data_IF_047700973414
#
_entry.id   IF_047700973414
#
_cell.length_a   1.000
_cell.length_b   1.000
_cell.length_c   1.000
_cell.angle_alpha   90.00
_cell.angle_beta   90.00
_cell.angle_gamma   90.00
#
_symmetry.space_group_name_H-M   'P 1'
#
loop_
_entity.id
_entity.type
_entity.pdbx_description
1 polymer ?
#
# COMPACT_ATOMS: atom_id res chain seq x y z
N UNK A 1 -10.13 -7.44 14.83
CA UNK A 1 -9.04 -6.47 14.35
C UNK A 1 -9.11 -6.38 12.85
N UNK A 2 -9.16 -5.07 12.01
CA UNK A 2 -9.02 -4.51 10.28
C UNK A 2 -7.43 -3.83 10.56
N UNK A 3 -6.76 -4.33 9.63
CA UNK A 3 -5.65 -3.65 9.23
C UNK A 3 -5.94 -3.69 7.60
N UNK A 4 -4.90 -2.02 7.28
CA UNK A 4 -4.86 -1.84 5.86
C UNK A 4 -3.35 -1.34 5.55
N UNK A 5 -3.10 -2.37 4.80
CA UNK A 5 -1.52 -2.55 4.06
C UNK A 5 -1.20 -1.59 2.96
N UNK A 6 -0.12 -1.08 2.52
CA UNK A 6 0.17 -0.82 1.41
C UNK A 6 1.60 -1.43 1.28
N UNK A 7 1.51 -2.10 -0.13
CA UNK A 7 3.09 -2.54 -0.84
C UNK A 7 3.39 -2.23 -1.83
N UNK A 8 4.57 -1.33 -2.30
CA UNK A 8 5.29 -0.79 -3.05
C UNK A 8 6.66 -0.61 -3.42
N UNK A 9 7.22 -1.76 -2.83
CA UNK A 9 8.73 -2.21 -2.51
C UNK A 9 9.38 -2.26 -4.14
N UNK A 10 8.61 -2.26 -5.06
CA UNK A 10 8.99 -2.79 -6.65
C UNK A 10 7.85 -1.81 -7.15
N UNK A 11 7.67 -2.42 -8.80
CA UNK A 11 6.80 -2.09 -9.88
C UNK A 11 5.31 -2.20 -9.35
N UNK A 12 4.91 -3.08 -8.50
CA UNK A 12 3.82 -2.84 -8.26
C UNK A 12 3.31 -1.73 -7.00
N UNK A 13 2.07 -1.46 -7.23
CA UNK A 13 1.71 -0.72 -5.97
C UNK A 13 0.01 -1.85 -5.84
N UNK A 14 0.01 -1.98 -4.25
CA UNK A 14 -1.09 -2.32 -3.96
C UNK A 14 -1.78 -2.35 -2.33
N UNK A 15 -2.73 -2.06 -2.69
CA UNK A 15 -3.51 -1.74 -0.97
C UNK A 15 -4.51 -3.24 -0.39
N UNK A 16 -3.83 -3.86 0.96
CA UNK A 16 -4.47 -4.96 1.16
C UNK A 16 -5.65 -4.09 2.56
N UNK A 17 -6.81 -5.26 2.74
CA UNK A 17 -7.27 -5.20 4.11
C UNK A 17 -7.80 -6.20 4.45
N UNK A 18 -6.76 -6.88 5.48
CA UNK A 18 -7.28 -8.31 6.51
C UNK A 18 -8.07 -7.78 7.78
N UNK A 19 -8.92 -9.01 7.96
CA UNK A 19 -8.92 -9.21 9.43
C UNK A 19 -8.06 -9.55 10.09
N UNK A 20 -7.63 -9.72 11.45
CA UNK A 20 -6.91 -10.61 12.66
C UNK A 20 -7.28 -11.90 12.24
N UNK A 21 -7.98 -12.50 11.62
CA UNK A 21 -8.83 -14.13 11.64
C UNK A 21 -7.92 -14.58 10.41
N UNK A 22 -7.52 -13.55 9.13
CA UNK A 22 -6.81 -14.01 8.19
C UNK A 22 -7.81 -14.10 6.99
N UNK A 23 -9.23 -13.43 7.39
CA UNK A 23 -9.75 -13.09 6.13
C UNK A 23 -9.36 -12.11 5.49
N UNK A 24 -9.35 -11.86 4.18
CA UNK A 24 -8.93 -10.71 3.05
C UNK A 24 -10.11 -10.24 2.31
N UNK A 25 -10.40 -8.58 3.11
CA UNK A 25 -11.16 -8.22 2.39
C UNK A 25 -11.47 -7.92 1.36
N UNK A 26 -9.40 -7.17 0.62
CA UNK A 26 -9.89 -6.79 -0.54
C UNK A 26 -8.23 -6.84 -0.43
N UNK A 27 -8.13 -6.60 -1.92
CA UNK A 27 -6.66 -7.00 -2.74
C UNK A 27 -6.59 -6.27 -3.81
N UNK A 28 -6.71 -5.12 -3.77
CA UNK A 28 -6.64 -4.40 -5.42
C UNK A 28 -5.00 -3.96 -5.53
N UNK A 29 -4.60 -4.34 -6.93
CA UNK A 29 -3.09 -3.86 -7.04
C UNK A 29 -3.23 -3.61 -8.52
N UNK A 30 -2.05 -2.93 -8.53
CA UNK A 30 -1.62 -1.85 -9.74
C UNK A 30 -0.24 -2.09 -10.50
N UNK A 31 0.23 -2.83 -11.80
CA UNK A 31 1.55 -3.03 -11.87
C UNK A 31 2.00 -1.96 -13.43
N UNK A 32 3.11 -1.33 -12.93
CA UNK A 32 3.75 -0.50 -13.47
C UNK A 32 4.68 -1.21 -14.30
N UNK A 33 4.26 -1.13 -15.98
CA UNK A 33 4.49 -1.78 -17.24
C UNK A 33 5.39 -0.67 -18.53
N UNK A 34 6.82 -1.60 -18.74
CA UNK A 34 7.70 -0.55 -19.37
C UNK A 34 7.83 -1.25 -20.43
N UNK A 35 8.03 -0.62 -21.66
CA UNK A 35 8.02 -0.78 -23.00
C UNK A 35 8.86 -2.17 -22.88
N UNK A 36 8.82 -2.98 -23.61
CA UNK A 36 9.64 -4.43 -24.26
C UNK A 36 11.46 -3.78 -24.50
N UNK A 37 12.09 -4.19 -23.46
CA UNK A 37 13.62 -4.20 -23.35
C UNK A 37 14.11 -3.16 -22.30
N UNK A 38 13.42 -2.64 -21.36
CA UNK A 38 13.36 -2.13 -20.61
C UNK A 38 13.13 -2.04 -19.28
N UNK A 39 13.56 -1.82 -18.26
CA UNK A 39 13.57 -1.67 -16.63
C UNK A 39 13.23 -0.89 -16.35
N UNK A 40 11.95 -1.13 -14.91
CA UNK A 40 11.47 0.18 -14.33
C UNK A 40 12.28 0.78 -13.73
N UNK A 41 12.52 2.47 -13.85
CA UNK A 41 13.40 3.29 -13.12
C UNK A 41 12.67 3.65 -11.85
N UNK A 42 13.34 3.83 -10.70
CA UNK A 42 12.96 3.93 -9.44
C UNK A 42 12.32 5.28 -9.88
N UNK A 43 12.61 6.86 -10.34
CA UNK A 43 11.90 7.87 -10.32
C UNK A 43 10.23 7.57 -11.44
N UNK A 44 10.20 7.21 -12.03
CA UNK A 44 9.00 6.64 -12.97
C UNK A 44 8.40 5.49 -12.21
N UNK A 45 8.68 4.99 -11.41
CA UNK A 45 8.22 4.01 -10.19
C UNK A 45 6.89 4.10 -9.51
N UNK A 46 7.89 5.26 -9.14
CA UNK A 46 7.58 5.83 -7.84
C UNK A 46 6.39 6.91 -8.47
N UNK A 47 6.48 7.81 -9.65
CA UNK A 47 5.54 8.76 -9.83
C UNK A 47 4.06 7.50 -9.99
N UNK A 48 4.19 6.68 -11.14
CA UNK A 48 3.03 5.56 -10.56
C UNK A 48 2.40 5.26 -9.72
N UNK A 49 3.55 5.11 -8.73
CA UNK A 49 2.61 4.31 -7.19
C UNK A 49 1.76 5.97 -7.00
N UNK A 50 2.32 7.19 -6.77
CA UNK A 50 1.55 8.42 -6.65
C UNK A 50 0.47 8.59 -7.05
N UNK A 51 0.25 8.35 -8.82
CA UNK A 51 -0.62 8.11 -9.40
C UNK A 51 -1.88 7.19 -9.52
N UNK A 52 -1.61 6.03 -8.24
CA UNK A 52 -2.41 4.86 -8.22
C UNK A 52 -3.01 5.03 -6.85
N UNK A 53 -2.16 5.29 -5.69
CA UNK A 53 -1.92 4.85 -4.29
C UNK A 53 -3.67 4.80 -3.91
N UNK A 54 -4.50 6.29 -3.99
CA UNK A 54 -5.59 7.08 -3.30
C UNK A 54 -6.81 5.91 -4.14
N UNK A 55 -6.53 6.33 -5.56
CA UNK A 55 -7.36 5.42 -5.96
C UNK A 55 -7.39 3.53 -5.58
N UNK A 56 -6.46 3.28 -5.50
CA UNK A 56 -6.63 1.46 -5.13
C UNK A 56 -6.88 1.81 -3.21
N UNK A 57 -6.55 3.00 -2.66
CA UNK A 57 -7.26 3.09 -1.53
C UNK A 57 -8.94 3.25 -1.41
N UNK A 58 -9.53 3.39 -2.39
CA UNK A 58 -10.91 3.81 -2.30
C UNK A 58 -11.36 2.23 -2.91
N UNK A 59 -10.35 1.72 -3.83
CA UNK A 59 -11.16 0.17 -4.81
C UNK A 59 -11.16 -0.38 -2.94
N UNK A 60 -10.18 -0.49 -2.46
CA UNK A 60 -10.20 -1.44 -1.75
C UNK A 60 -10.78 -1.31 -0.42
N UNK A 61 -11.32 -0.22 0.08
CA UNK A 61 -12.10 0.29 1.20
C UNK A 61 -13.75 -0.03 -0.11
N UNK A 62 -13.81 -0.08 -1.02
CA UNK A 62 -15.34 -0.08 -1.92
C UNK A 62 -15.16 -1.55 -1.37
N UNK A 63 -14.58 -2.42 -2.05
CA UNK A 63 -14.15 -4.00 -1.90
C UNK A 63 -14.81 -4.67 -0.73
N UNK A 64 -14.25 -4.09 0.32
CA UNK A 64 -14.47 -4.78 1.56
C UNK A 64 -15.15 -3.90 2.32
N UNK A 65 -16.38 -2.89 1.66
CA UNK A 65 -17.49 -2.13 2.15
C UNK A 65 -17.52 -1.72 3.41
N UNK A 66 -15.98 -1.09 3.94
CA UNK A 66 -15.62 -0.18 5.30
C UNK A 66 -15.42 1.21 4.75
N UNK A 67 -15.23 1.37 5.57
CA UNK A 67 -14.88 3.03 5.84
C UNK A 67 -13.27 3.44 6.41
N UNK A 68 -12.48 4.25 6.11
CA UNK A 68 -11.17 4.57 6.89
C UNK A 68 -11.09 4.40 8.29
N UNK A 69 -12.38 4.73 9.04
CA UNK A 69 -12.62 5.05 10.29
C UNK A 69 -12.72 3.62 11.31
N UNK A 70 -12.95 2.64 9.96
CA UNK A 70 -13.06 1.44 10.93
C UNK A 70 -11.75 0.52 10.87
N UNK A 71 -10.73 1.27 10.63
CA UNK A 71 -8.92 0.28 10.75
C UNK A 71 -8.86 0.96 11.83
N UNK A 72 -8.10 -0.55 12.17
CA UNK A 72 -7.49 -0.35 13.63
C UNK A 72 -5.93 0.00 13.26
N UNK A 73 -5.50 -0.44 12.60
CA UNK A 73 -3.87 -0.26 12.24
C UNK A 73 -3.72 -0.16 10.68
N UNK A 74 -2.65 0.83 11.00
CA UNK A 74 -2.23 1.11 9.22
C UNK A 74 -0.53 0.60 9.04
N UNK A 75 -0.57 -0.44 8.04
CA UNK A 75 0.92 -1.30 7.72
C UNK A 75 1.07 -0.76 6.41
N UNK A 76 2.58 -0.81 6.39
CA UNK A 76 3.12 -0.09 5.34
C UNK A 76 4.58 -1.36 5.04
N UNK A 77 5.04 -1.22 4.02
CA UNK A 77 6.31 -1.66 3.66
C UNK A 77 7.32 -0.86 4.06
N UNK A 78 8.04 -1.23 5.05
CA UNK A 78 9.11 -0.53 5.63
C UNK A 78 10.53 -0.83 4.68
N UNK A 79 10.66 -1.94 3.96
CA UNK A 79 11.77 -2.45 3.31
C UNK A 79 11.82 -4.24 3.06
N UNK A 80 13.03 -4.24 2.47
CA UNK A 80 13.70 -3.95 1.31
C UNK A 80 12.90 -3.45 -0.19
N UNK A 81 13.36 -2.95 -1.01
CA UNK A 81 12.69 -1.97 -1.51
C UNK A 81 13.36 -0.98 -2.48
N UNK A 82 12.92 -0.61 -4.02
CA UNK A 82 13.22 0.65 -4.33
C UNK A 82 13.06 1.93 -3.51
N UNK A 83 13.95 2.76 -3.02
CA UNK A 83 13.74 4.00 -2.24
C UNK A 83 12.88 4.73 -2.41
N UNK A 84 12.41 4.98 -4.15
CA UNK A 84 11.83 6.37 -3.84
C UNK A 84 10.25 5.68 -4.34
N UNK A 85 9.96 4.68 -4.99
CA UNK A 85 8.90 3.45 -4.82
C UNK A 85 8.43 3.29 -3.20
N UNK A 86 9.21 2.77 -2.47
CA UNK A 86 8.91 2.73 -0.62
C UNK A 86 8.58 4.07 -0.37
N UNK A 87 9.31 5.20 -0.27
CA UNK A 87 8.46 6.34 0.26
C UNK A 87 7.28 6.61 0.02
N UNK A 88 6.33 6.44 -1.33
CA UNK A 88 4.76 6.94 -1.25
C UNK A 88 4.23 5.85 -0.48
N UNK A 89 4.00 4.89 -0.33
CA UNK A 89 3.67 4.08 0.53
C UNK A 89 3.69 4.26 2.06
N UNK A 90 4.80 4.75 2.38
CA UNK A 90 4.96 5.17 3.73
C UNK A 90 4.46 6.61 4.32
N UNK A 91 4.93 7.98 3.10
CA UNK A 91 4.03 8.64 3.59
C UNK A 91 2.82 8.51 3.49
N UNK A 92 2.00 8.00 2.33
CA UNK A 92 0.73 7.95 2.70
C UNK A 92 0.13 7.25 4.16
N UNK A 93 0.49 6.28 4.51
CA UNK A 93 0.52 5.67 5.56
C UNK A 93 0.32 6.24 6.80
N UNK A 94 2.07 6.94 6.95
CA UNK A 94 1.34 7.99 8.53
C UNK A 94 1.30 9.55 8.22
N UNK A 95 0.49 9.90 6.81
CA UNK A 95 -0.61 10.81 6.90
C UNK A 95 -1.87 9.99 7.33
N UNK A 96 -2.32 8.87 6.78
CA UNK A 96 -3.89 8.21 7.38
C UNK A 96 -3.59 7.84 8.91
N UNK A 97 -2.29 7.77 9.26
CA UNK A 97 -2.54 7.21 10.42
C UNK A 97 -2.38 8.43 11.82
N UNK A 98 -2.14 9.37 11.00
CA UNK A 98 -1.91 11.19 12.17
C UNK A 98 -3.23 11.27 12.07
N UNK A 99 -4.29 11.44 10.55
CA UNK A 99 -5.35 12.27 10.76
C UNK A 99 -6.31 11.17 11.74
N UNK A 100 -6.46 9.97 11.75
CA UNK A 100 -7.50 9.08 12.20
C UNK A 100 -7.12 8.22 13.64
N UNK A 101 -5.74 9.37 14.09
CA UNK A 101 -5.40 8.99 15.24
C UNK A 101 -4.58 7.11 15.68
N UNK A 102 -4.30 6.59 15.03
CA UNK A 102 -4.18 4.96 14.71
C UNK A 102 -2.82 4.19 14.71
N UNK A 103 -2.24 3.32 15.08
CA UNK A 103 -1.07 2.60 15.24
C UNK A 103 -0.83 2.56 13.69
N UNK A 104 0.71 2.65 13.61
CA UNK A 104 1.46 1.81 12.45
C UNK A 104 2.07 1.33 12.67
N UNK A 105 2.56 0.27 11.37
CA UNK A 105 3.50 -0.95 11.34
C UNK A 105 4.41 -0.95 10.20
N UNK A 106 5.32 -1.04 10.28
CA UNK A 106 6.38 -0.98 9.33
C UNK A 106 6.61 -3.00 8.95
N UNK A 107 6.26 -3.27 8.05
CA UNK A 107 6.75 -4.60 7.68
C UNK A 107 7.77 -4.78 7.17
N UNK A 108 8.42 -5.90 7.07
CA UNK A 108 9.66 -6.10 5.97
C UNK A 108 9.08 -7.13 4.99
N UNK A 109 9.00 -6.88 3.90
CA UNK A 109 8.87 -6.95 2.47
C UNK A 109 8.65 -8.65 2.44
N UNK A 110 9.88 -9.39 2.88
CA UNK A 110 10.37 -10.77 2.61
C UNK A 110 9.98 -11.70 4.04
N UNK A 111 9.49 -10.74 4.70
CA UNK A 111 8.87 -12.00 6.53
C UNK A 111 7.27 -11.73 5.96
N UNK A 112 7.18 -13.39 6.03
CA UNK A 112 5.27 -13.72 5.84
C UNK A 112 5.55 -15.11 7.04
#
# INVERSE_FOLDING_TARGET
>A
MIALGIEGSANKIGVGIVKDDGTILANPRETYITPPGTGFMPKETAEHHRSQVFMLIRKALKEASIKLEDIDVFCYTKGPGMAQPLSVGAIVIRTLAQLYDKPIIGVNHCIG
#
